data_IF_184330253237
#
_entry.id   IF_184330253237
#
_cell.length_a   1.000
_cell.length_b   1.000
_cell.length_c   1.000
_cell.angle_alpha   90.00
_cell.angle_beta   90.00
_cell.angle_gamma   90.00
#
_symmetry.space_group_name_H-M   'P 1'
#
loop_
_entity.id
_entity.type
_entity.pdbx_description
1 polymer ?
#
# COMPACT_ATOMS: atom_id res chain seq x y z
N UNK A 1 -15.39 -1.57 17.16
CA UNK A 1 -14.38 -0.47 16.47
C UNK A 1 -15.33 -0.44 15.38
N UNK A 2 -15.48 1.06 14.71
CA UNK A 2 -16.36 1.49 13.70
C UNK A 2 -15.54 1.36 12.86
N UNK A 3 -16.57 0.05 11.81
CA UNK A 3 -16.83 -0.26 10.55
C UNK A 3 -16.04 1.25 9.57
N UNK A 4 -16.28 2.38 10.26
CA UNK A 4 -16.07 3.66 9.20
C UNK A 4 -14.64 4.42 8.87
N UNK A 5 -13.82 3.82 10.58
CA UNK A 5 -12.63 4.17 10.93
C UNK A 5 -11.48 3.49 9.66
N UNK A 6 -11.78 2.55 8.98
CA UNK A 6 -10.79 2.40 8.10
C UNK A 6 -11.00 2.64 7.04
N UNK A 7 -12.23 2.86 6.28
CA UNK A 7 -12.74 3.70 5.26
C UNK A 7 -12.22 5.01 5.59
N UNK A 8 -12.64 6.22 6.48
CA UNK A 8 -12.05 7.10 6.44
C UNK A 8 -10.62 7.12 6.64
N UNK A 9 -9.70 6.61 7.10
CA UNK A 9 -7.92 6.06 6.68
C UNK A 9 -8.05 6.15 5.50
N UNK A 10 -8.86 5.13 4.63
CA UNK A 10 -8.39 4.90 3.19
C UNK A 10 -8.79 6.20 2.38
N UNK A 11 -10.09 6.64 2.32
CA UNK A 11 -10.16 7.66 1.99
C UNK A 11 -9.12 9.27 2.39
N UNK A 12 -8.24 9.03 3.45
CA UNK A 12 -7.77 10.07 3.79
C UNK A 12 -6.22 9.88 3.18
N UNK A 13 -5.77 8.54 2.49
CA UNK A 13 -4.59 8.52 1.99
C UNK A 13 -4.83 8.20 0.97
N UNK A 14 -5.51 7.86 0.13
CA UNK A 14 -5.74 8.85 -1.40
C UNK A 14 -5.74 9.77 -1.53
N UNK A 15 -6.36 10.84 -1.12
CA UNK A 15 -6.76 12.09 -0.54
C UNK A 15 -4.69 12.35 -0.79
N UNK A 16 -4.29 12.37 0.30
CA UNK A 16 -2.96 12.62 0.13
C UNK A 16 -1.97 11.54 -1.01
N UNK A 17 -2.33 11.13 -1.49
CA UNK A 17 -1.26 10.32 -2.64
C UNK A 17 -1.92 11.14 -3.89
N UNK A 18 -2.87 11.43 -3.65
CA UNK A 18 -3.38 12.54 -5.22
C UNK A 18 -3.04 14.00 -4.98
N UNK A 19 -2.79 14.42 -3.77
CA UNK A 19 -1.86 15.85 -3.84
C UNK A 19 -0.90 16.21 -4.13
N UNK A 20 0.16 14.73 -3.95
CA UNK A 20 1.08 14.42 -4.03
C UNK A 20 1.68 13.89 -5.04
N UNK A 21 0.71 13.73 -6.51
CA UNK A 21 0.81 12.86 -7.48
C UNK A 21 1.79 13.61 -8.02
N UNK A 22 1.92 14.85 -8.61
CA UNK A 22 3.06 15.83 -9.24
C UNK A 22 4.77 15.36 -8.79
N UNK A 23 4.41 15.09 -7.80
CA UNK A 23 6.26 15.60 -6.60
C UNK A 23 6.36 13.84 -6.64
N UNK A 24 5.56 12.76 -7.09
CA UNK A 24 6.04 10.99 -7.00
C UNK A 24 7.07 10.82 -8.36
N UNK A 25 8.22 10.53 -7.77
CA UNK A 25 9.15 9.47 -9.11
C UNK A 25 7.68 8.44 -10.02
N UNK A 26 7.51 8.37 -10.97
CA UNK A 26 7.09 7.70 -11.30
C UNK A 26 7.83 6.33 -11.83
N UNK A 27 9.34 6.36 -11.60
CA UNK A 27 9.87 5.14 -11.23
C UNK A 27 10.29 4.25 -10.24
N UNK A 28 9.71 3.00 -10.55
CA UNK A 28 9.56 1.96 -9.84
C UNK A 28 10.98 1.95 -9.23
N UNK A 29 11.68 2.20 -7.93
CA UNK A 29 12.46 2.10 -6.98
C UNK A 29 13.36 0.72 -6.84
N UNK A 30 11.99 -0.35 -7.01
CA UNK A 30 12.66 -1.85 -6.33
C UNK A 30 13.16 -2.55 -7.61
N UNK A 31 14.32 -3.12 -7.13
CA UNK A 31 14.62 -4.34 -8.16
C UNK A 31 13.84 -5.41 -8.70
N UNK A 32 14.33 -6.11 -9.61
CA UNK A 32 13.60 -6.93 -9.67
C UNK A 32 13.31 -8.35 -8.94
N UNK A 33 14.15 -8.89 -7.91
CA UNK A 33 14.31 -9.96 -6.87
C UNK A 33 13.60 -9.10 -5.59
N UNK A 34 13.44 -7.53 -5.37
CA UNK A 34 12.31 -6.90 -4.64
C UNK A 34 11.12 -7.14 -5.01
N UNK A 35 10.79 -7.02 -5.67
CA UNK A 35 9.56 -7.45 -6.64
C UNK A 35 8.98 -8.88 -6.43
N UNK A 36 9.99 -9.51 -6.76
CA UNK A 36 9.66 -11.32 -6.60
C UNK A 36 9.10 -11.35 -5.15
N UNK A 37 10.12 -10.95 -4.43
CA UNK A 37 10.29 -11.26 -2.91
C UNK A 37 8.41 -11.00 -2.35
N UNK A 38 8.24 -9.68 -2.74
CA UNK A 38 7.16 -8.97 -2.60
C UNK A 38 5.85 -9.95 -2.34
N UNK A 39 5.67 -10.64 -4.43
CA UNK A 39 4.68 -11.04 -4.88
C UNK A 39 4.64 -12.48 -4.38
N UNK A 40 5.57 -13.04 -3.56
CA UNK A 40 5.52 -14.55 -2.80
C UNK A 40 5.05 -14.01 -0.78
N UNK A 41 4.36 -13.63 -1.21
CA UNK A 41 3.65 -13.09 0.31
C UNK A 41 2.94 -14.40 0.16
N UNK A 42 3.21 -15.50 1.59
CA UNK A 42 2.45 -16.39 1.91
C UNK A 42 1.42 -16.08 2.39
N UNK A 43 -0.45 -16.34 2.53
CA UNK A 43 -0.97 -15.93 2.77
C UNK A 43 -1.01 -16.54 4.27
N UNK A 44 -1.44 -15.52 5.26
CA UNK A 44 -1.55 -15.51 6.45
C UNK A 44 -2.77 -16.71 6.78
N UNK A 45 -2.78 -17.61 7.64
CA UNK A 45 -3.29 -18.75 8.47
C UNK A 45 -4.70 -17.79 9.07
N UNK A 46 -4.49 -17.04 9.54
CA UNK A 46 -5.27 -15.93 10.34
C UNK A 46 -5.39 -14.67 9.56
N UNK A 47 -6.91 -13.92 9.70
CA UNK A 47 -7.19 -12.95 9.04
C UNK A 47 -6.21 -11.64 9.85
N UNK A 48 -5.60 -10.74 9.34
CA UNK A 48 -5.24 -9.72 9.55
C UNK A 48 -6.08 -8.58 9.79
N UNK A 49 -5.51 -7.33 10.98
CA UNK A 49 -6.67 -6.43 11.14
C UNK A 49 -6.38 -5.53 10.00
N UNK A 50 -7.92 -4.92 9.41
CA UNK A 50 -8.13 -4.29 8.28
C UNK A 50 -7.03 -2.95 8.18
N UNK A 51 -6.63 -2.17 9.13
CA UNK A 51 -5.86 -0.96 9.44
C UNK A 51 -4.24 -1.56 9.01
N UNK A 52 -4.24 -2.90 9.51
CA UNK A 52 -2.70 -3.12 8.91
C UNK A 52 -2.49 -3.14 7.81
N UNK A 53 -3.59 -4.02 7.15
CA UNK A 53 -3.79 -4.08 5.60
C UNK A 53 -3.33 -2.90 4.94
N UNK A 54 -4.15 -2.03 5.23
CA UNK A 54 -4.13 -0.98 4.64
C UNK A 54 -2.91 -0.19 4.67
N UNK A 55 -2.00 0.03 5.68
CA UNK A 55 -1.15 0.82 5.88
C UNK A 55 0.05 -0.29 5.04
N UNK A 56 0.15 -1.58 4.93
CA UNK A 56 0.83 -2.15 4.03
C UNK A 56 0.76 -1.76 2.97
N UNK A 57 -0.61 -1.74 2.14
CA UNK A 57 -0.98 -1.40 0.68
C UNK A 57 -0.44 0.24 0.16
N UNK A 58 -0.46 1.07 1.41
CA UNK A 58 0.19 2.04 1.12
C UNK A 58 1.71 2.42 0.98
N UNK A 59 2.67 1.56 1.98
CA UNK A 59 3.83 1.31 2.05
C UNK A 59 4.18 0.67 0.31
N UNK A 60 3.75 -0.45 0.07
CA UNK A 60 4.17 -1.29 -1.04
C UNK A 60 3.77 0.17 -2.47
N UNK A 61 2.48 0.54 -2.28
CA UNK A 61 2.20 1.41 -3.65
C UNK A 61 3.71 2.59 -3.54
N UNK A 62 4.02 3.02 -2.59
CA UNK A 62 5.11 3.69 -2.56
C UNK A 62 6.66 3.19 -3.19
N UNK A 63 6.67 2.63 -2.22
CA UNK A 63 8.26 1.85 -3.18
C UNK A 63 7.66 0.87 -4.49
N UNK A 64 6.81 1.02 -5.39
CA UNK A 64 6.75 0.94 -6.51
C UNK A 64 6.02 -0.49 -6.82
N UNK A 65 5.66 -1.59 -5.96
CA UNK A 65 5.24 -2.48 -5.67
C UNK A 65 3.52 -3.02 -6.41
N UNK A 66 2.93 -2.33 -6.40
CA UNK A 66 1.42 -2.07 -7.14
C UNK A 66 1.54 -1.23 -8.61
N UNK A 67 2.78 -0.41 -8.52
CA UNK A 67 2.81 0.22 -10.47
C UNK A 67 2.13 1.25 -10.02
N UNK A 68 2.88 2.32 -9.68
CA UNK A 68 3.63 3.24 -10.94
C UNK A 68 4.97 3.27 -10.77
#
# INVERSE_FOLDING_TARGET
MDHYSVLDLTVKAAKLWLENLDNRSVANTKSLEELRKALFLKLEEEGQRPEDVLQYLIQSMDGGLLGI
#
